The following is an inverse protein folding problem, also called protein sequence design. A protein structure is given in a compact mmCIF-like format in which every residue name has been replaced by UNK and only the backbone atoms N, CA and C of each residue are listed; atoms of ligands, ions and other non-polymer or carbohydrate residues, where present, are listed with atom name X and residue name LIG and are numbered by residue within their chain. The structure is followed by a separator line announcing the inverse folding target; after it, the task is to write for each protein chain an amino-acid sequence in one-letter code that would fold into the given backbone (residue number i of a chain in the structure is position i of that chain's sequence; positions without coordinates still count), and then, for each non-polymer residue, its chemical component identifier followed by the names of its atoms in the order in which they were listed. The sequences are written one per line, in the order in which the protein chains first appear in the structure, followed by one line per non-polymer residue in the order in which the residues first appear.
data_IF_466329224415
#
_entry.id   IF_466329224415
#
_cell.length_a   1.000
_cell.length_b   1.000
_cell.length_c   1.000
_cell.angle_alpha   90.00
_cell.angle_beta   90.00
_cell.angle_gamma   90.00
#
_symmetry.space_group_name_H-M   'P 1'
#
loop_
_entity.id
_entity.type
_entity.pdbx_description
1 polymer ?
#
# COMPACT_ATOMS: atom_id res chain seq x y z
N UNK A 1 5.10 -16.57 0.23
CA UNK A 1 6.11 -16.80 0.59
C UNK A 1 6.83 -17.65 1.86
N UNK A 2 7.67 -18.63 1.56
CA UNK A 2 8.02 -18.88 2.87
C UNK A 2 9.19 -18.06 3.69
N UNK A 3 9.62 -18.28 4.65
CA UNK A 3 10.51 -17.07 4.95
C UNK A 3 11.85 -17.08 4.81
N UNK A 4 12.25 -17.95 3.97
CA UNK A 4 13.84 -17.96 2.96
C UNK A 4 13.32 -16.63 1.95
N UNK A 5 12.22 -16.72 1.13
CA UNK A 5 11.92 -15.98 0.33
C UNK A 5 11.70 -14.64 0.57
N UNK A 6 11.33 -14.67 1.83
CA UNK A 6 10.75 -13.45 2.60
C UNK A 6 12.10 -12.63 2.65
N UNK A 7 13.17 -13.09 3.48
CA UNK A 7 14.48 -12.80 3.43
C UNK A 7 15.14 -12.04 2.36
N UNK A 8 14.49 -12.51 1.57
CA UNK A 8 15.26 -12.22 -0.03
C UNK A 8 14.69 -10.64 -0.42
N UNK A 9 13.79 -10.67 0.53
CA UNK A 9 12.86 -8.94 0.27
C UNK A 9 13.31 -7.92 0.99
N UNK A 10 13.98 -8.47 2.52
CA UNK A 10 14.77 -7.23 3.26
C UNK A 10 15.08 -6.41 2.48
N UNK A 11 14.74 -5.29 2.47
CA UNK A 11 15.06 -4.11 1.80
C UNK A 11 16.75 -3.92 2.55
N UNK A 12 17.17 -4.61 3.51
CA UNK A 12 18.47 -4.10 4.14
C UNK A 12 19.21 -5.13 3.23
N UNK A 13 19.01 -6.22 2.61
CA UNK A 13 19.85 -6.88 2.16
C UNK A 13 19.61 -7.13 0.55
N UNK A 14 19.42 -5.86 0.03
CA UNK A 14 19.22 -5.83 -1.36
C UNK A 14 20.03 -4.43 -2.67
N UNK A 15 19.54 -3.67 -1.61
CA UNK A 15 20.45 -2.35 -2.32
C UNK A 15 21.76 -1.89 -1.19
N UNK A 16 22.31 -0.63 -1.89
CA UNK A 16 22.85 0.21 -0.74
C UNK A 16 22.11 1.60 -0.43
N UNK A 17 20.86 1.46 -0.03
CA UNK A 17 20.18 2.10 0.05
C UNK A 17 19.85 2.20 0.94
N UNK A 18 21.14 2.24 2.11
CA UNK A 18 20.70 2.55 3.26
C UNK A 18 20.52 3.99 3.55
N UNK A 19 18.71 4.27 3.75
CA UNK A 19 18.26 5.68 3.85
C UNK A 19 19.09 6.54 4.78
N UNK A 20 19.54 7.60 3.93
CA UNK A 20 20.62 8.95 4.72
C UNK A 20 20.75 9.00 6.15
N UNK A 21 21.51 8.41 6.55
CA UNK A 21 21.06 8.49 8.47
C UNK A 21 20.62 7.75 9.26
N UNK A 22 19.71 6.93 8.72
CA UNK A 22 19.24 6.12 9.56
C UNK A 22 19.37 4.77 9.77
N UNK A 23 19.72 4.25 11.05
CA UNK A 23 20.59 3.43 11.62
C UNK A 23 19.42 2.23 12.23
N UNK A 24 19.19 1.28 11.89
CA UNK A 24 18.17 0.95 13.13
C UNK A 24 18.68 0.08 14.42
N UNK A 25 18.14 0.77 15.20
CA UNK A 25 18.38 0.47 17.03
C UNK A 25 17.88 -0.48 17.12
N UNK A 26 18.92 -1.81 17.08
CA UNK A 26 18.76 -3.39 17.55
C UNK A 26 17.55 -3.91 16.32
N UNK A 27 17.77 -5.56 16.30
CA UNK A 27 16.90 -6.25 15.91
C UNK A 27 15.84 -6.50 17.07
N UNK A 28 14.89 -5.98 17.31
CA UNK A 28 14.57 -6.20 18.28
C UNK A 28 14.22 -8.00 18.17
N UNK A 29 13.60 -8.73 18.86
CA UNK A 29 13.33 -10.17 19.11
C UNK A 29 11.83 -9.78 19.37
N UNK A 30 10.91 -10.20 18.11
CA UNK A 30 9.34 -9.57 18.03
C UNK A 30 8.69 -10.10 19.70
N UNK A 31 7.42 -9.21 19.51
CA UNK A 31 6.83 -8.82 20.89
C UNK A 31 5.61 -10.53 20.16
N UNK A 32 5.90 -11.14 19.44
CA UNK A 32 4.90 -12.19 19.39
C UNK A 32 4.99 -13.60 19.88
N UNK A 33 6.36 -13.83 20.88
CA UNK A 33 6.41 -15.41 21.59
C UNK A 33 6.64 -16.70 20.15
N UNK A 34 7.43 -17.64 21.28
CA UNK A 34 7.25 -18.32 20.09
C UNK A 34 8.59 -18.71 19.00
N UNK A 35 9.77 -18.68 20.02
CA UNK A 35 11.15 -18.97 18.50
C UNK A 35 11.07 -18.73 17.38
N UNK A 36 9.52 -17.58 16.72
CA UNK A 36 9.56 -17.45 15.32
C UNK A 36 10.29 -16.18 15.00
N UNK A 37 11.50 -15.68 14.48
CA UNK A 37 12.22 -14.65 13.80
C UNK A 37 10.71 -13.92 13.33
N UNK A 38 10.26 -13.00 13.16
CA UNK A 38 9.39 -12.36 12.41
C UNK A 38 10.65 -11.15 12.26
N UNK A 39 10.86 -10.99 10.76
CA UNK A 39 11.78 -9.81 10.50
C UNK A 39 10.83 -8.26 11.01
N UNK A 40 10.77 -7.79 11.79
CA UNK A 40 11.00 -6.51 12.24
C UNK A 40 11.85 -5.47 11.76
N UNK A 41 11.16 -4.89 11.24
CA UNK A 41 12.01 -3.35 10.41
C UNK A 41 11.33 -2.44 10.91
N UNK A 42 12.03 -1.61 11.64
CA UNK A 42 11.52 -0.75 12.37
C UNK A 42 12.19 1.08 11.33
N UNK A 43 11.07 1.80 10.76
CA UNK A 43 11.67 2.59 10.48
C UNK A 43 10.67 4.13 11.79
N UNK A 44 11.56 4.78 12.29
CA UNK A 44 11.74 5.98 13.26
C UNK A 44 11.57 7.23 12.38
N UNK A 45 10.14 7.95 12.63
CA UNK A 45 9.49 9.35 12.03
C UNK A 45 9.70 10.00 12.99
N UNK A 46 10.29 11.20 12.60
CA UNK A 46 10.15 12.13 13.69
C UNK A 46 8.90 12.65 14.45
N UNK A 47 9.21 12.73 15.28
CA UNK A 47 7.84 13.33 16.29
C UNK A 47 7.77 14.83 15.55
N UNK A 48 8.44 15.74 15.00
CA UNK A 48 8.24 17.10 14.61
C UNK A 48 7.94 16.37 13.12
N UNK A 49 8.14 15.93 12.65
CA UNK A 49 8.30 15.24 10.70
C UNK A 49 6.78 15.42 10.19
N UNK A 50 6.89 15.05 9.03
CA UNK A 50 5.38 15.22 8.58
C UNK A 50 4.58 14.27 8.59
N UNK A 51 4.58 13.31 9.85
CA UNK A 51 3.35 12.61 10.11
C UNK A 51 2.75 13.46 11.35
N UNK A 52 3.22 13.98 11.77
CA UNK A 52 2.57 15.26 12.90
C UNK A 52 2.21 16.56 12.42
N UNK A 53 3.15 16.87 11.16
CA UNK A 53 2.45 17.83 10.68
C UNK A 53 1.90 17.77 9.41
N UNK A 54 1.49 17.07 8.99
CA UNK A 54 0.59 16.88 8.02
C UNK A 54 -0.72 16.06 8.11
N UNK A 55 -0.64 15.39 9.34
CA UNK A 55 -1.72 14.64 9.79
C UNK A 55 -2.34 15.08 11.34
N UNK A 56 -2.92 16.32 10.91
CA UNK A 56 -2.99 17.02 12.03
C UNK A 56 -4.51 16.39 12.72
N UNK A 57 -4.85 15.96 13.57
CA UNK A 57 -6.58 15.31 13.91
C UNK A 57 -7.27 16.90 14.00
N UNK A 58 -7.30 17.59 14.03
CA UNK A 58 -7.90 18.74 14.21
C UNK A 58 -8.15 19.27 12.36
N UNK A 59 -7.47 19.04 11.78
CA UNK A 59 -7.98 19.31 10.22
C UNK A 59 -8.62 18.59 9.22
N UNK A 60 -9.41 18.73 8.11
CA UNK A 60 -9.86 17.86 7.13
C UNK A 60 -8.70 16.90 6.80
N UNK A 61 -9.02 15.99 6.68
CA UNK A 61 -8.49 15.06 5.74
C UNK A 61 -10.08 13.91 4.77
N UNK A 62 -9.42 13.19 3.66
CA UNK A 62 -10.44 12.23 3.17
C UNK A 62 -9.74 11.27 3.50
N UNK A 63 -9.40 11.00 4.68
CA UNK A 63 -8.73 9.83 5.26
C UNK A 63 -10.46 9.11 5.80
N UNK A 64 -10.40 7.97 4.95
CA UNK A 64 -11.76 6.69 5.15
C UNK A 64 -11.51 5.47 5.43
N UNK A 65 -12.63 4.58 6.28
CA UNK A 65 -12.46 3.63 6.20
C UNK A 65 -13.31 3.17 4.82
N UNK A 66 -13.09 2.15 4.28
CA UNK A 66 -14.06 1.61 2.85
C UNK A 66 -14.38 -0.07 3.39
N UNK A 67 -15.42 -0.33 3.51
CA UNK A 67 -16.01 -1.57 3.19
C UNK A 67 -15.98 -2.11 1.90
N UNK A 68 -16.07 -3.28 1.31
CA UNK A 68 -15.92 -3.38 -0.27
C UNK A 68 -16.36 -4.90 0.18
N UNK A 69 -17.51 -5.32 -1.17
CA UNK A 69 -17.64 -6.40 -1.69
C UNK A 69 -17.41 -6.49 -3.00
N UNK A 70 -16.34 -7.63 -3.86
CA UNK A 70 -16.31 -7.97 -4.88
C UNK A 70 -17.31 -8.83 -4.96
N UNK A 71 -17.66 -8.94 -6.52
CA UNK A 71 -18.85 -9.71 -6.76
C UNK A 71 -18.15 -10.76 -7.46
N UNK A 72 -19.03 -12.03 -7.52
CA UNK A 72 -18.31 -13.23 -8.36
C UNK A 72 -17.95 -13.33 -9.59
N UNK A 73 -16.42 -13.57 -9.55
CA UNK A 73 -15.78 -13.15 -11.19
C UNK A 73 -15.34 -14.55 -11.24
N UNK A 74 -15.85 -15.30 -12.86
CA UNK A 74 -15.71 -16.01 -13.36
C UNK A 74 -14.15 -16.71 -13.39
N UNK A 75 -13.90 -17.41 -13.59
CA UNK A 75 -11.89 -17.85 -14.55
C UNK A 75 -12.16 -18.00 -15.39
N UNK A 76 -11.27 -17.12 -15.98
CA UNK A 76 -11.17 -17.38 -17.45
C UNK A 76 -11.70 -16.18 -18.27
N UNK A 77 -12.60 -15.33 -17.98
CA UNK A 77 -12.69 -13.77 -18.10
C UNK A 77 -11.60 -12.76 -17.60
N UNK A 78 -10.96 -12.06 -18.91
CA UNK A 78 -10.18 -10.93 -18.48
C UNK A 78 -10.72 -9.56 -16.97
N UNK A 79 -11.03 -9.99 -16.57
CA UNK A 79 -12.16 -9.18 -15.50
C UNK A 79 -11.07 -8.94 -14.16
N UNK A 80 -10.64 -7.86 -13.94
CA UNK A 80 -10.12 -7.10 -13.12
C UNK A 80 -10.76 -6.61 -12.01
N UNK A 81 -11.42 -7.56 -10.65
CA UNK A 81 -11.96 -6.73 -10.18
C UNK A 81 -12.03 -5.22 -8.88
N UNK A 82 -9.94 -4.96 -9.54
CA UNK A 82 -9.71 -3.83 -9.26
C UNK A 82 -8.57 -3.16 -10.56
N UNK A 83 -8.80 -2.42 -10.94
CA UNK A 83 -7.61 -1.85 -12.25
C UNK A 83 -6.31 -2.05 -11.59
N UNK A 84 -4.64 -2.41 -12.27
CA UNK A 84 -3.47 -1.71 -11.50
C UNK A 84 -3.61 0.11 -11.33
N UNK A 85 -3.55 0.04 -10.01
CA UNK A 85 -3.32 1.44 -9.32
C UNK A 85 -2.04 1.30 -8.38
N UNK A 86 -2.26 2.81 -7.62
CA UNK A 86 -1.13 2.94 -6.64
C UNK A 86 -1.99 3.85 -5.53
N UNK A 87 -2.16 3.74 -4.18
CA UNK A 87 -3.14 4.85 -3.28
C UNK A 87 -2.23 5.65 -3.41
N UNK A 88 -3.22 6.75 -2.98
CA UNK A 88 -3.16 8.04 -3.42
C UNK A 88 -2.46 8.63 -1.67
N UNK A 89 -3.07 8.24 -0.77
CA UNK A 89 -2.98 8.32 0.69
C UNK A 89 -1.24 8.00 1.19
N UNK A 90 -1.24 8.20 2.08
CA UNK A 90 -0.03 7.82 3.35
C UNK A 90 0.18 6.13 3.69
N UNK A 91 -0.85 5.72 4.53
CA UNK A 91 -1.08 4.42 4.28
C UNK A 91 -2.25 3.47 4.33
N UNK A 92 -2.17 2.76 3.77
CA UNK A 92 -3.41 1.76 3.38
C UNK A 92 -3.62 0.27 4.19
N UNK A 93 -4.54 0.57 5.33
CA UNK A 93 -4.56 -1.13 6.04
C UNK A 93 -5.86 -2.00 5.91
N UNK A 94 -5.62 -2.81 5.32
CA UNK A 94 -6.14 -3.37 4.29
C UNK A 94 -6.42 -5.03 5.64
N UNK A 95 -8.01 -5.34 5.58
CA UNK A 95 -7.93 -6.61 6.44
C UNK A 95 -9.23 -6.94 5.62
N UNK A 96 -8.89 -8.29 5.05
CA UNK A 96 -9.10 -9.54 4.01
C UNK A 96 -8.75 -10.88 4.29
N UNK A 97 -9.76 -11.77 3.95
CA UNK A 97 -9.79 -13.29 4.30
C UNK A 97 -9.55 -13.98 3.13
N UNK A 98 -9.78 -13.43 1.53
CA UNK A 98 -9.81 -13.95 0.48
C UNK A 98 -8.99 -13.52 -0.56
N UNK A 99 -7.99 -14.80 -1.05
CA UNK A 99 -6.93 -14.08 -1.69
C UNK A 99 -7.50 -13.24 -3.23
N UNK A 100 -6.86 -13.13 -4.03
CA UNK A 100 -7.13 -11.86 -5.04
C UNK A 100 -6.04 -10.53 -5.05
N UNK A 101 -5.72 -9.94 -3.96
CA UNK A 101 -4.97 -8.88 -4.11
C UNK A 101 -3.27 -9.28 -4.91
N UNK A 102 -2.98 -8.78 -5.90
CA UNK A 102 -1.42 -8.65 -6.27
C UNK A 102 -0.82 -7.68 -6.26
N UNK A 103 0.27 -7.87 -5.82
CA UNK A 103 1.47 -6.53 -5.53
C UNK A 103 2.21 -7.01 -6.65
N UNK A 104 2.88 -5.66 -7.36
CA UNK A 104 3.85 -5.76 -8.29
C UNK A 104 5.09 -5.68 -7.81
N UNK A 105 5.91 -6.65 -7.99
CA UNK A 105 7.57 -6.88 -7.58
C UNK A 105 8.34 -5.46 -8.31
N UNK A 106 9.19 -4.87 -7.34
CA UNK A 106 10.04 -3.36 -7.96
C UNK A 106 10.65 -3.53 -9.32
N UNK A 107 11.83 -4.86 -8.42
CA UNK A 107 12.68 -5.22 -9.20
C UNK A 107 12.43 -5.99 -10.46
N UNK A 108 11.59 -7.02 -10.53
CA UNK A 108 11.45 -8.13 -11.14
C UNK A 108 10.10 -7.50 -12.36
N UNK A 109 9.64 -6.84 -11.89
CA UNK A 109 8.00 -6.11 -12.55
C UNK A 109 6.89 -7.09 -12.82
N UNK A 110 7.34 -8.51 -12.01
CA UNK A 110 6.53 -9.58 -11.97
C UNK A 110 5.16 -9.49 -10.66
N UNK A 111 4.05 -9.99 -10.91
CA UNK A 111 2.61 -9.77 -10.15
C UNK A 111 2.76 -11.11 -9.13
N UNK A 112 2.38 -10.55 -7.97
CA UNK A 112 2.64 -11.35 -7.04
C UNK A 112 1.39 -11.45 -5.60
N UNK A 113 0.92 -12.51 -5.45
CA UNK A 113 -0.31 -12.69 -4.99
C UNK A 113 0.03 -12.50 -3.35
N UNK A 114 -0.81 -11.46 -2.70
CA UNK A 114 -0.52 -11.39 -1.27
C UNK A 114 -1.85 -12.42 -0.83
N UNK A 115 -0.92 -13.33 0.08
CA UNK A 115 -1.73 -14.46 1.02
C UNK A 115 -2.43 -13.90 2.06
N UNK A 116 -3.80 -13.74 2.14
CA UNK A 116 -4.26 -13.54 3.31
C UNK A 116 -4.00 -14.66 4.34
N UNK A 117 -3.67 -13.74 5.60
CA UNK A 117 -3.17 -14.32 6.40
C UNK A 117 -3.91 -14.00 8.19
N UNK A 118 -4.16 -14.98 8.61
CA UNK A 118 -5.67 -15.24 10.06
C UNK A 118 -4.81 -13.99 11.02
N UNK A 119 -5.40 -12.98 11.44
CA UNK A 119 -5.12 -12.15 12.32
C UNK A 119 -4.14 -10.86 12.24
N UNK A 120 -3.79 -11.13 10.89
CA UNK A 120 -3.00 -9.89 10.31
C UNK A 120 -3.54 -9.03 9.05
N UNK A 121 -3.11 -7.94 9.02
CA UNK A 121 -3.47 -6.87 7.63
C UNK A 121 -2.54 -6.42 6.79
N UNK A 122 -2.95 -6.51 5.40
CA UNK A 122 -1.79 -5.89 4.53
C UNK A 122 -1.59 -4.67 5.10
N UNK A 123 -0.45 -3.94 5.10
CA UNK A 123 -0.07 -2.61 4.95
C UNK A 123 0.50 -2.30 4.05
N UNK A 124 0.10 -1.47 3.20
CA UNK A 124 0.61 -0.59 2.00
C UNK A 124 1.00 0.88 1.79
N UNK A 125 2.34 0.96 1.04
CA UNK A 125 2.68 2.28 1.28
C UNK A 125 1.95 3.47 0.31
N UNK A 126 0.85 4.39 0.54
CA UNK A 126 0.69 5.44 -0.56
C UNK A 126 1.53 6.31 -1.25
N UNK A 127 1.13 6.88 -2.29
CA UNK A 127 1.91 8.25 -2.90
C UNK A 127 2.10 9.54 -2.17
N UNK A 128 1.21 9.75 -0.89
CA UNK A 128 1.83 10.93 0.17
C UNK A 128 3.42 10.32 0.84
N UNK A 129 3.23 9.25 1.15
CA UNK A 129 4.13 8.72 1.96
C UNK A 129 5.25 8.56 1.21
N UNK A 130 5.43 8.29 0.21
CA UNK A 130 6.28 8.70 -0.54
C UNK A 130 6.75 9.58 -1.05
N UNK A 131 6.12 10.53 -1.35
CA UNK A 131 6.45 11.89 -1.74
C UNK A 131 7.06 12.98 0.16
N UNK A 132 6.31 12.74 0.83
CA UNK A 132 6.57 13.26 2.19
C UNK A 132 8.38 12.63 2.75
N UNK A 133 8.54 11.28 2.35
CA UNK A 133 9.66 10.78 2.25
C UNK A 133 10.79 10.93 1.30
N UNK A 134 10.58 12.17 0.76
CA UNK A 134 11.39 12.20 -0.59
C UNK A 134 11.70 10.85 -1.23
N UNK A 135 10.45 10.17 -0.96
CA UNK A 135 11.06 8.54 -2.29
C UNK A 135 11.67 7.72 -1.62
N UNK A 136 12.21 7.61 -0.28
CA UNK A 136 12.45 6.82 0.82
C UNK A 136 11.77 5.48 0.88
N UNK A 137 10.32 5.79 0.88
CA UNK A 137 9.27 4.50 0.45
C UNK A 137 8.60 4.81 -0.75
N UNK A 138 8.58 3.77 -1.64
CA UNK A 138 7.77 3.49 -2.65
C UNK A 138 6.25 2.99 -2.65
N UNK A 139 5.64 3.69 -3.45
CA UNK A 139 3.86 3.30 -3.45
C UNK A 139 3.72 2.24 -4.31
N UNK A 140 3.05 0.72 -3.52
CA UNK A 140 2.95 -0.16 -4.15
C UNK A 140 2.15 0.05 -5.88
N UNK A 141 2.40 -0.83 -6.71
CA UNK A 141 1.38 -0.88 -7.36
C UNK A 141 0.72 -2.10 -7.57
N UNK A 142 -0.43 -2.21 -7.21
CA UNK A 142 -1.35 -3.14 -6.91
C UNK A 142 -2.37 -3.67 -7.84
N UNK A 143 -2.85 -4.64 -7.21
CA UNK A 143 -4.59 -5.21 -8.43
C UNK A 143 -5.33 -5.70 -7.95
N UNK A 144 -6.64 -5.88 -8.01
CA UNK A 144 -7.44 -7.02 -7.35
C UNK A 144 -7.68 -8.20 -8.55
N UNK A 145 -7.31 -9.00 -8.80
CA UNK A 145 -7.48 -10.19 -9.92
C UNK A 145 -8.21 -11.58 -9.40
N UNK A 146 -9.24 -12.51 -9.70
CA UNK A 146 -9.27 -13.71 -9.51
C UNK A 146 -7.77 -14.46 -9.32
N UNK A 147 -8.32 -15.33 -8.30
CA UNK A 147 -7.44 -16.79 -8.32
C UNK A 147 -7.64 -18.03 -8.91
N UNK A 148 -6.94 -18.74 -9.54
CA UNK A 148 -7.02 -20.13 -10.35
C UNK A 148 -7.62 -20.89 -9.26
N UNK A 149 -6.86 -21.13 -7.92
CA UNK A 149 -7.39 -21.79 -6.50
C UNK A 149 -8.20 -21.22 -5.72
N UNK A 150 -9.20 -20.17 -6.08
CA UNK A 150 -9.75 -19.56 -5.24
C UNK A 150 -10.84 -18.42 -6.19
N UNK A 151 -12.07 -18.87 -6.35
CA UNK A 151 -13.13 -17.86 -7.42
C UNK A 151 -13.66 -16.76 -6.02
N UNK A 152 -13.26 -15.73 -6.60
CA UNK A 152 -13.51 -14.39 -5.87
C UNK A 152 -14.79 -14.23 -5.48
N UNK A 153 -14.93 -15.67 -4.54
CA UNK A 153 -16.39 -15.61 -4.25
C UNK A 153 -16.83 -14.83 -3.07
N UNK A 154 -18.10 -14.12 -3.64
CA UNK A 154 -17.89 -12.64 -2.03
C UNK A 154 -17.28 -12.27 -1.07
N UNK A 155 -16.00 -11.70 -1.89
CA UNK A 155 -14.70 -11.23 -1.40
C UNK A 155 -15.31 -10.08 -0.40
N UNK A 156 -15.27 -9.79 0.63
CA UNK A 156 -15.42 -8.62 1.65
C UNK A 156 -14.25 -8.60 1.95
N UNK A 157 -13.65 -6.86 1.96
CA UNK A 157 -12.46 -6.09 2.72
C UNK A 157 -12.67 -5.06 3.08
N UNK A 158 -12.11 -5.02 4.59
CA UNK A 158 -12.39 -3.60 5.06
C UNK A 158 -10.96 -2.93 4.97
N UNK A 159 -10.93 -1.31 4.18
CA UNK A 159 -9.80 -0.65 4.36
C UNK A 159 -9.93 0.95 4.21
N UNK A 160 -8.58 0.70 5.61
CA UNK A 160 -8.38 2.20 6.12
C UNK A 160 -7.69 2.99 5.08
N UNK A 161 -8.10 3.98 4.48
CA UNK A 161 -7.16 4.83 4.07
C UNK A 161 -6.69 6.02 4.77
N UNK A 162 -5.40 5.79 5.18
CA UNK A 162 -4.71 7.24 6.17
C UNK A 162 -4.56 8.15 5.01
N UNK A 163 -4.74 9.18 4.71
CA UNK A 163 -4.03 10.38 4.37
C UNK A 163 -4.24 11.48 4.95
N UNK A 164 -3.22 12.40 4.15
CA UNK A 164 -2.28 13.72 4.97
C UNK A 164 -4.11 14.37 4.99
N UNK A 165 -4.02 16.17 5.66
CA UNK A 165 -4.55 16.67 5.86
C UNK A 165 -4.83 17.49 4.72
N UNK A 166 -5.68 18.46 4.07
CA UNK A 166 -6.62 18.64 2.28
C UNK A 166 -5.52 19.59 2.45
N UNK A 167 -4.69 20.26 2.85
CA UNK A 167 -3.58 21.33 2.18
C UNK A 167 -2.74 20.90 2.21
N UNK A 168 -2.49 19.36 2.79
CA UNK A 168 -0.96 19.23 3.25
C UNK A 168 -0.34 19.75 2.11
N UNK A 169 0.61 19.94 1.57
CA UNK A 169 1.90 20.28 0.35
C UNK A 169 2.95 19.22 0.43
N UNK A 170 3.08 18.64 -0.66
CA UNK A 170 4.09 18.16 -1.00
C UNK A 170 4.67 17.93 -2.56
N UNK A 171 6.07 17.76 -2.92
CA UNK A 171 6.29 17.62 -4.21
C UNK A 171 6.56 16.42 -4.80
N UNK A 172 5.62 16.60 -5.73
CA UNK A 172 5.35 15.05 -6.87
C UNK A 172 5.50 15.89 -8.20
N UNK A 173 6.74 14.70 -9.19
CA UNK A 173 6.72 14.68 -11.00
C UNK A 173 7.17 16.32 -10.91
N UNK A 174 8.21 16.80 -10.26
CA UNK A 174 8.65 18.34 -10.63
C UNK A 174 7.65 19.02 -10.27
N UNK A 175 6.37 19.21 -9.71
CA UNK A 175 5.50 19.75 -9.27
C UNK A 175 5.08 19.73 -7.84
N UNK A 176 4.77 21.21 -7.31
CA UNK A 176 4.41 20.99 -5.70
C UNK A 176 2.75 20.78 -5.84
N UNK A 177 2.58 20.05 -4.99
CA UNK A 177 0.70 19.33 -4.91
C UNK A 177 0.67 20.13 -3.45
N UNK A 178 -0.75 20.26 -3.30
CA UNK A 178 -1.57 19.70 -2.65
C UNK A 178 -2.09 18.76 -2.30
N UNK A 179 -2.39 17.79 -0.95
CA UNK A 179 -3.33 16.63 -0.93
C UNK A 179 -4.23 16.38 -1.66
N UNK A 180 -5.50 17.28 -1.63
CA UNK A 180 -6.79 17.59 -2.00
C UNK A 180 -6.29 17.48 -4.00
N UNK A 181 -5.59 18.50 -4.36
CA UNK A 181 -5.66 18.51 -5.90
C UNK A 181 -4.52 17.02 -6.32
N UNK A 182 -3.93 16.55 -5.73
CA UNK A 182 -3.63 15.36 -6.11
C UNK A 182 -4.28 13.89 -5.95
N UNK A 183 -5.06 14.14 -5.08
CA UNK A 183 -6.43 13.08 -4.72
C UNK A 183 -7.59 13.41 -5.82
N UNK A 184 -7.98 14.47 -6.13
CA UNK A 184 -8.92 15.08 -7.54
C UNK A 184 -8.01 14.18 -8.77
N UNK A 185 -6.82 14.81 -8.91
CA UNK A 185 -5.94 14.26 -10.18
C UNK A 185 -6.23 12.71 -10.16
N UNK A 186 -5.57 12.30 -9.13
CA UNK A 186 -5.86 10.30 -9.50
C UNK A 186 -6.92 9.68 -9.86
N UNK A 187 -8.14 10.45 -8.85
CA UNK A 187 -9.99 9.81 -8.89
C UNK A 187 -10.13 10.25 -10.27
N UNK A 188 -9.76 11.22 -11.06
CA UNK A 188 -9.76 11.60 -12.21
C UNK A 188 -9.66 10.65 -13.30
N UNK A 189 -8.45 10.54 -13.19
CA UNK A 189 -7.40 9.53 -13.65
C UNK A 189 -7.99 7.97 -13.65
N UNK A 190 -8.72 7.68 -12.45
CA UNK A 190 -9.09 6.29 -11.97
C UNK A 190 -10.23 6.37 -12.84
N UNK A 191 -11.29 7.37 -12.65
CA UNK A 191 -12.77 7.25 -13.28
C UNK A 191 -12.61 7.22 -15.32
N UNK A 192 -11.43 8.05 -15.88
CA UNK A 192 -11.40 8.19 -17.22
C UNK A 192 -10.72 6.71 -17.80
N UNK A 193 -9.74 5.90 -17.10
CA UNK A 193 -9.59 4.67 -17.16
C UNK A 193 -10.49 3.63 -17.31
N UNK A 194 -11.77 4.04 -16.45
CA UNK A 194 -12.49 3.22 -17.19
C UNK A 194 -13.81 3.36 -17.85
N UNK A 195 -13.68 4.48 -18.38
CA UNK A 195 -14.83 4.67 -19.04
C UNK A 195 -14.68 4.31 -20.71
N UNK A 196 -13.14 3.98 -20.75
CA UNK A 196 -12.41 3.45 -22.03
C UNK A 196 -12.97 1.97 -23.03
N UNK A 197 -14.05 1.11 -21.98
CA UNK A 197 -14.61 0.06 -21.83
C UNK A 197 -15.83 -0.19 -22.27
N UNK A 198 -16.52 0.90 -22.75
CA UNK A 198 -18.05 1.20 -23.19
C UNK A 198 -18.00 1.76 -24.75
N UNK A 199 -17.33 1.25 -25.48
CA UNK A 199 -17.77 1.20 -26.84
C UNK A 199 -16.92 0.02 -28.08
#
# INVERSE_FOLDING_TARGET
LDEEEKIGYDIDTIAPWKLHGYTPFGRNTGLAGGDKKHGVEAYTVSEEGFFTSKHRPSEPSTTCLLLLRYATLDVGIPQTGLAPHTDVGTLTILFSDKKGLQARHPLTHEWRYLDPKEGCAVINVGDSLRFLSEKGFQSALHRVVPSADATIDNRFSCAYFLRPELDAEFDAEGQHWKSIDWHLRKYKSYRSGQTGKTE
#
